data_IF_179157940421
#
_entry.id   IF_179157940421
#
_cell.length_a   1.000
_cell.length_b   1.000
_cell.length_c   1.000
_cell.angle_alpha   90.00
_cell.angle_beta   90.00
_cell.angle_gamma   90.00
#
_symmetry.space_group_name_H-M   'P 1'
#
loop_
_entity.id
_entity.type
_entity.pdbx_description
1 polymer ?
#
# COMPACT_ATOMS: atom_id res chain seq x y z
N UNK A 1 3.06 -16.75 -18.42
CA UNK A 1 4.52 -16.29 -18.58
C UNK A 1 4.18 -15.13 -17.00
N UNK A 2 4.59 -15.28 -16.29
CA UNK A 2 4.42 -14.11 -15.14
C UNK A 2 6.04 -13.22 -15.71
N UNK A 3 5.89 -11.83 -15.82
CA UNK A 3 6.10 -10.81 -16.37
C UNK A 3 7.63 -10.40 -15.38
N UNK A 4 8.93 -10.21 -15.62
CA UNK A 4 9.59 -9.23 -14.59
C UNK A 4 9.41 -8.16 -13.71
N UNK A 5 8.22 -7.72 -14.35
CA UNK A 5 7.36 -6.25 -13.56
C UNK A 5 7.09 -6.51 -12.11
N UNK A 6 6.70 -7.78 -11.68
CA UNK A 6 5.50 -8.17 -10.91
C UNK A 6 6.89 -8.64 -9.92
N UNK A 7 8.02 -7.68 -9.17
CA UNK A 7 8.91 -8.48 -8.16
C UNK A 7 9.22 -7.38 -7.40
N UNK A 8 8.83 -8.00 -5.87
CA UNK A 8 9.39 -7.50 -4.94
C UNK A 8 10.62 -7.64 -4.23
N UNK A 9 11.26 -6.64 -4.12
CA UNK A 9 12.95 -7.22 -3.53
C UNK A 9 13.05 -5.85 -1.91
N UNK A 10 13.87 -6.00 -1.59
CA UNK A 10 14.36 -5.42 -0.48
C UNK A 10 15.94 -5.25 -0.25
N UNK A 11 16.36 -3.98 0.42
CA UNK A 11 17.81 -3.65 0.59
C UNK A 11 18.00 -3.12 1.51
N UNK A 12 18.73 -3.57 2.55
CA UNK A 12 19.63 -3.18 3.76
C UNK A 12 19.95 -1.72 3.75
N UNK A 13 20.17 -1.12 3.91
CA UNK A 13 20.94 0.68 3.96
C UNK A 13 21.39 0.77 5.42
N UNK A 14 21.08 0.46 6.13
CA UNK A 14 22.01 0.53 7.47
C UNK A 14 21.24 -0.68 9.19
N UNK A 15 22.18 -0.39 9.43
CA UNK A 15 22.47 -1.72 10.60
C UNK A 15 22.18 -0.84 12.05
N UNK A 16 22.28 -1.18 12.95
CA UNK A 16 22.33 0.11 14.67
C UNK A 16 21.64 -1.89 15.85
N UNK A 17 22.48 -2.11 16.23
CA UNK A 17 22.25 -3.11 16.99
C UNK A 17 21.35 -4.01 16.35
N UNK A 18 19.82 -4.39 16.29
CA UNK A 18 18.65 -4.99 16.08
C UNK A 18 17.91 -4.30 14.81
N UNK A 19 18.42 -3.31 15.17
CA UNK A 19 17.51 -1.68 14.25
C UNK A 19 18.15 -2.42 12.83
N UNK A 20 16.75 -2.22 12.05
CA UNK A 20 17.25 -2.46 10.19
C UNK A 20 16.66 -0.79 9.96
N UNK A 21 17.41 -0.04 9.21
CA UNK A 21 16.85 0.92 7.60
C UNK A 21 17.19 0.08 6.96
N UNK A 22 15.93 0.31 5.67
CA UNK A 22 16.32 -0.28 4.25
C UNK A 22 15.13 0.07 3.18
N UNK A 23 15.27 -0.30 1.98
CA UNK A 23 14.32 0.16 0.95
C UNK A 23 13.35 -0.67 0.52
N UNK A 24 12.12 -1.04 0.61
CA UNK A 24 10.85 -2.46 0.39
C UNK A 24 10.95 -1.26 -1.09
N UNK A 25 11.03 -2.41 -2.59
CA UNK A 25 10.71 -2.01 -3.94
C UNK A 25 9.61 -3.21 -4.23
N UNK A 26 8.60 -2.10 -4.97
CA UNK A 26 7.29 -3.03 -4.67
C UNK A 26 6.89 -2.35 -6.78
N UNK A 27 6.51 -3.25 -7.12
CA UNK A 27 5.92 -2.61 -8.98
C UNK A 27 5.30 -1.24 -8.60
N UNK A 28 5.00 -0.61 -7.54
CA UNK A 28 4.23 0.70 -7.48
C UNK A 28 4.75 1.58 -6.79
N UNK A 29 6.05 1.10 -6.71
CA UNK A 29 6.88 2.19 -5.72
C UNK A 29 7.98 1.82 -4.98
N UNK A 30 8.97 2.32 -4.07
CA UNK A 30 10.04 2.44 -3.08
C UNK A 30 8.92 2.73 -2.05
N UNK A 31 9.56 2.23 -0.75
CA UNK A 31 9.32 3.17 0.11
C UNK A 31 10.10 2.69 1.49
N UNK A 32 10.74 3.59 2.08
CA UNK A 32 11.57 3.07 3.73
C UNK A 32 11.21 2.62 4.27
N UNK A 33 11.94 1.77 4.90
CA UNK A 33 11.62 1.36 6.22
C UNK A 33 13.11 1.76 7.32
N UNK A 34 12.05 1.75 8.97
CA UNK A 34 10.51 1.21 9.21
C UNK A 34 9.98 2.17 8.69
N UNK A 35 8.55 1.85 8.54
CA UNK A 35 7.57 2.74 7.96
C UNK A 35 6.60 2.17 8.50
N UNK A 36 5.38 4.15 8.62
CA UNK A 36 4.07 2.97 9.67
C UNK A 36 2.83 3.04 8.46
N UNK A 37 2.31 1.96 8.36
CA UNK A 37 1.18 1.55 7.32
C UNK A 37 -0.41 2.43 7.69
N UNK A 38 -0.79 3.15 7.47
CA UNK A 38 -2.22 3.87 7.69
C UNK A 38 -3.27 2.49 7.32
N UNK A 39 -4.16 2.55 8.17
CA UNK A 39 -4.90 1.14 7.76
C UNK A 39 -6.24 1.72 7.18
N UNK A 40 -6.60 0.87 5.41
CA UNK A 40 -7.65 1.67 5.27
C UNK A 40 -8.98 -0.12 5.06
N UNK A 41 -9.78 0.27 6.12
CA UNK A 41 -10.17 -1.04 5.97
C UNK A 41 -11.77 -1.04 5.23
N UNK A 42 -12.41 -0.20 4.72
CA UNK A 42 -12.95 -0.06 3.68
C UNK A 42 -12.68 1.21 1.90
N UNK A 43 -11.50 0.52 1.53
CA UNK A 43 -11.07 1.43 0.90
C UNK A 43 -10.71 2.55 1.29
N UNK A 44 -10.57 3.14 2.36
CA UNK A 44 -10.43 4.73 3.00
C UNK A 44 -10.03 4.26 3.74
N UNK A 45 -8.93 5.21 4.44
CA UNK A 45 -8.49 5.52 5.99
C UNK A 45 -9.38 6.37 6.15
N UNK A 46 -9.86 6.05 7.67
CA UNK A 46 -10.80 6.99 8.28
C UNK A 46 -10.92 8.26 8.44
N UNK A 47 -11.53 9.35 7.52
CA UNK A 47 -11.23 11.19 7.95
C UNK A 47 -10.49 11.22 6.60
N UNK A 48 -9.71 11.03 6.17
CA UNK A 48 -8.16 10.98 5.43
C UNK A 48 -8.60 10.89 3.63
N UNK A 49 -8.39 11.55 2.90
CA UNK A 49 -8.13 11.03 1.70
C UNK A 49 -7.26 10.70 1.13
N UNK A 50 -6.64 10.40 -0.17
CA UNK A 50 -5.63 10.44 -0.98
C UNK A 50 -4.49 11.58 -0.35
N UNK A 51 -5.06 13.10 -0.89
CA UNK A 51 -3.21 14.31 -0.58
C UNK A 51 -3.42 14.30 0.80
N UNK A 52 -4.29 13.99 2.22
CA UNK A 52 -3.89 13.90 3.41
C UNK A 52 -2.95 12.49 3.26
N UNK A 53 -2.92 11.46 2.85
CA UNK A 53 -2.46 9.98 3.34
C UNK A 53 -1.16 10.92 2.37
N UNK A 54 -0.30 11.76 1.44
CA UNK A 54 0.54 11.83 0.84
C UNK A 54 0.55 13.43 1.56
N UNK A 55 0.04 13.89 2.49
CA UNK A 55 0.85 15.00 3.53
C UNK A 55 1.26 14.80 4.78
N UNK A 56 1.07 13.55 4.90
CA UNK A 56 1.39 12.63 6.01
C UNK A 56 2.58 11.80 5.66
N UNK A 57 2.97 11.86 4.88
CA UNK A 57 4.52 10.89 4.03
C UNK A 57 4.34 9.59 4.10
N UNK A 58 2.39 9.07 4.08
CA UNK A 58 2.34 7.85 3.70
C UNK A 58 2.76 6.98 2.72
N UNK A 59 3.67 6.16 2.84
CA UNK A 59 4.72 5.49 1.45
C UNK A 59 3.43 4.03 1.51
N UNK A 60 3.07 3.41 2.38
CA UNK A 60 2.33 2.46 2.14
C UNK A 60 0.63 2.06 3.12
N UNK A 61 -0.42 2.15 2.00
CA UNK A 61 -1.48 1.66 3.16
C UNK A 61 -1.74 0.29 3.08
N UNK A 62 -2.57 0.10 4.03
CA UNK A 62 -3.31 -1.58 4.20
C UNK A 62 -4.43 -1.27 4.15
N UNK A 63 -4.31 -2.02 3.07
CA UNK A 63 -6.30 -2.92 2.67
C UNK A 63 -6.64 -3.74 3.84
N UNK A 64 -7.64 -4.00 4.00
CA UNK A 64 -9.27 -5.00 4.79
C UNK A 64 -9.51 -6.13 3.64
N UNK A 65 -8.62 -7.10 3.22
CA UNK A 65 -9.43 -7.68 2.02
C UNK A 65 -10.87 -8.40 2.60
N UNK A 66 -11.12 -8.57 3.92
CA UNK A 66 -12.05 -9.19 5.03
C UNK A 66 -13.72 -8.34 4.47
N UNK A 67 -13.09 -6.96 4.97
CA UNK A 67 -14.43 -5.84 4.48
C UNK A 67 -14.44 -5.47 3.36
N UNK A 68 -13.59 -5.46 2.45
CA UNK A 68 -13.71 -5.10 1.05
C UNK A 68 -14.45 -6.12 0.08
N UNK A 69 -13.79 -7.54 0.25
CA UNK A 69 -14.86 -8.73 0.16
C UNK A 69 -16.33 -8.51 0.62
N UNK A 70 -16.81 -8.03 1.50
CA UNK A 70 -18.01 -7.91 1.61
C UNK A 70 -18.75 -7.02 1.46
N UNK A 71 -18.18 -5.44 1.51
CA UNK A 71 -18.50 -4.18 0.56
C UNK A 71 -17.68 -3.78 0.30
N UNK A 72 -17.32 -3.11 -1.11
CA UNK A 72 -18.47 -3.09 -1.91
C UNK A 72 -18.58 -4.27 -2.54
N UNK A 73 -17.38 -5.30 -2.26
CA UNK A 73 -17.14 -6.57 -2.93
C UNK A 73 -16.32 -6.88 -4.21
N UNK A 74 -15.49 -7.74 -4.45
CA UNK A 74 -14.43 -7.80 -5.62
C UNK A 74 -14.96 -7.58 -6.73
N UNK A 75 -16.02 -7.93 -7.63
CA UNK A 75 -16.40 -7.81 -8.71
C UNK A 75 -16.89 -6.03 -8.72
N UNK A 76 -17.26 -5.58 -8.11
CA UNK A 76 -17.54 -3.94 -8.07
C UNK A 76 -15.85 -3.27 -7.87
N UNK A 77 -15.26 -3.52 -7.51
CA UNK A 77 -13.61 -3.35 -7.26
C UNK A 77 -12.76 -3.54 -8.77
N UNK A 78 -13.28 -4.72 -9.36
CA UNK A 78 -12.49 -4.88 -10.50
C UNK A 78 -13.15 -4.36 -11.43
N UNK A 79 -14.62 -3.68 -11.55
CA UNK A 79 -15.26 -2.86 -12.36
C UNK A 79 -14.99 -1.67 -12.63
N UNK A 80 -14.49 -1.11 -11.21
CA UNK A 80 -13.92 0.28 -11.17
C UNK A 80 -12.64 0.02 -11.37
N UNK A 81 -11.57 -0.78 -11.66
CA UNK A 81 -10.70 -1.00 -12.57
C UNK A 81 -8.91 -1.05 -11.04
N UNK A 82 -9.74 -1.82 -10.54
CA UNK A 82 -8.97 -2.10 -9.19
C UNK A 82 -9.16 -1.74 -7.60
N UNK A 83 -8.10 -1.97 -6.78
CA UNK A 83 -8.58 -1.27 -5.34
C UNK A 83 -7.98 -0.03 -6.09
N UNK A 84 -6.41 0.35 -6.60
CA UNK A 84 -6.04 1.51 -6.07
C UNK A 84 -6.74 2.74 -6.92
N UNK A 85 -7.39 1.89 -8.00
CA UNK A 85 -7.91 3.21 -8.85
C UNK A 85 -9.46 3.80 -7.50
N UNK A 86 -10.15 2.55 -6.93
CA UNK A 86 -11.28 2.44 -6.47
C UNK A 86 -11.62 3.47 -5.21
N UNK A 87 -9.68 3.49 -4.57
CA UNK A 87 -9.55 4.47 -3.75
C UNK A 87 -8.98 5.32 -3.86
N UNK A 88 -8.66 6.16 -4.87
CA UNK A 88 -7.85 7.23 -5.67
C UNK A 88 -6.37 7.36 -5.07
N UNK A 89 -5.67 6.51 -4.71
CA UNK A 89 -4.78 5.96 -3.70
C UNK A 89 -3.38 5.26 -5.38
N UNK A 90 -2.59 6.11 -5.15
CA UNK A 90 -1.37 5.07 -6.48
C UNK A 90 -0.65 4.25 -5.61
#
# INVERSE_FOLDING_TARGET
>A
MKNREDTISFWLENVDGEARAGRLVTPRGCVDTPLFMPVATQGSVKALGPDDLESVGAGLVLGNAYHLYLRPGVEIISELGGLHRFMGWN
#
